data_IF_156699703297
#
_entry.id   IF_156699703297
#
_cell.length_a   1.000
_cell.length_b   1.000
_cell.length_c   1.000
_cell.angle_alpha   90.00
_cell.angle_beta   90.00
_cell.angle_gamma   90.00
#
_symmetry.space_group_name_H-M   'P 1'
#
loop_
_entity.id
_entity.type
_entity.pdbx_description
1 polymer ?
#
# COMPACT_ATOMS: atom_id res chain seq x y z
N UNK A 1 -0.68 -0.27 -7.13
CA UNK A 1 -1.53 -0.94 -7.48
C UNK A 1 -1.52 -2.22 -6.33
N UNK A 2 -3.06 -2.58 -5.78
CA UNK A 2 -2.68 -3.35 -5.24
C UNK A 2 -2.43 -4.75 -5.66
N UNK A 3 -1.76 -5.29 -4.44
CA UNK A 3 -0.86 -6.81 -4.97
C UNK A 3 -2.13 -8.04 -5.77
N UNK A 4 -3.16 -8.06 -5.58
CA UNK A 4 -4.22 -8.71 -6.79
C UNK A 4 -4.28 -8.08 -7.53
N UNK A 5 -4.51 -6.87 -8.13
CA UNK A 5 -4.13 -6.59 -9.76
C UNK A 5 -3.39 -6.94 -9.93
N UNK A 6 -2.26 -7.28 -9.40
CA UNK A 6 -0.66 -7.34 -10.18
C UNK A 6 -0.27 -8.49 -10.14
N UNK A 7 -1.05 -9.25 -9.41
CA UNK A 7 -0.86 -11.10 -9.45
C UNK A 7 -1.73 -11.03 -10.94
N UNK A 8 -0.83 -12.16 -12.09
CA UNK A 8 -1.23 -13.03 -12.90
C UNK A 8 -2.48 -13.61 -12.72
N UNK A 9 -3.98 -13.49 -13.34
CA UNK A 9 -4.93 -14.78 -13.59
C UNK A 9 -6.09 -14.47 -12.28
N UNK A 10 -5.32 -13.75 -11.24
CA UNK A 10 -6.83 -13.37 -9.90
C UNK A 10 -7.27 -12.42 -10.08
N UNK A 11 -8.41 -12.95 -10.11
CA UNK A 11 -9.87 -11.50 -9.98
C UNK A 11 -9.65 -10.90 -9.01
N UNK A 12 -10.11 -9.64 -9.19
CA UNK A 12 -10.33 -8.22 -8.18
C UNK A 12 -11.61 -7.73 -8.00
N UNK A 13 -11.93 -7.09 -7.13
CA UNK A 13 -12.75 -5.99 -6.87
C UNK A 13 -12.78 -5.07 -6.40
N UNK A 14 -13.79 -4.32 -5.27
CA UNK A 14 -13.62 -3.35 -5.10
C UNK A 14 -12.70 -3.08 -3.93
N UNK A 15 -12.19 -4.18 -3.38
CA UNK A 15 -10.82 -4.37 -2.98
C UNK A 15 -9.72 -3.64 -2.82
N UNK A 16 -9.23 -3.37 -4.53
CA UNK A 16 -8.43 -3.28 -4.92
C UNK A 16 -8.42 -0.68 -4.97
N UNK A 17 -9.64 -0.71 -4.69
CA UNK A 17 -9.42 1.00 -4.14
C UNK A 17 -9.34 0.97 -3.09
N UNK A 18 -9.48 0.61 -2.00
CA UNK A 18 -9.13 0.62 -0.82
C UNK A 18 -7.79 0.49 -0.60
N UNK A 19 -6.91 -0.32 -1.10
CA UNK A 19 -5.73 -0.14 -1.19
C UNK A 19 -4.93 0.78 -1.83
N UNK A 20 -5.54 1.45 -2.74
CA UNK A 20 -5.32 2.30 -3.38
C UNK A 20 -5.52 3.81 -2.76
N UNK A 21 -6.09 3.40 -2.14
CA UNK A 21 -7.16 4.53 -1.09
C UNK A 21 -5.80 5.03 0.01
N UNK A 22 -5.44 3.82 0.55
CA UNK A 22 -3.98 3.87 1.05
C UNK A 22 -3.08 4.31 1.18
N UNK A 23 -2.35 4.02 -0.47
CA UNK A 23 -1.20 4.21 -0.83
C UNK A 23 -1.57 5.94 -1.44
N UNK A 24 -2.72 6.62 -1.57
CA UNK A 24 -2.74 7.93 -1.79
C UNK A 24 -2.99 8.77 -0.47
N UNK A 25 -3.37 7.91 0.16
CA UNK A 25 -3.54 9.07 1.73
C UNK A 25 -2.10 9.07 1.94
N UNK A 26 -1.11 7.91 2.70
CA UNK A 26 0.25 7.97 2.44
C UNK A 26 0.89 9.06 1.85
N UNK A 27 0.64 9.05 0.58
CA UNK A 27 1.20 9.86 -0.38
C UNK A 27 0.83 11.67 -0.36
N UNK A 28 -0.34 11.18 0.16
CA UNK A 28 -0.33 12.68 0.03
C UNK A 28 0.41 13.51 1.81
N UNK A 29 0.57 12.75 2.66
CA UNK A 29 0.97 12.87 3.94
C UNK A 29 2.93 13.12 3.85
N UNK A 30 3.01 11.95 2.88
CA UNK A 30 4.81 12.06 2.82
C UNK A 30 5.18 12.63 1.80
N UNK A 31 4.59 13.08 0.78
CA UNK A 31 4.93 13.39 -0.16
C UNK A 31 5.42 12.52 -1.43
N UNK A 32 5.41 11.20 -0.83
CA UNK A 32 5.88 9.96 -1.77
C UNK A 32 4.78 9.02 -1.36
N UNK A 33 5.36 7.79 -3.01
CA UNK A 33 4.47 6.26 -2.56
C UNK A 33 5.19 6.04 -1.48
N UNK A 34 3.86 5.00 -0.66
CA UNK A 34 4.96 3.87 0.77
C UNK A 34 5.49 3.37 0.11
N UNK A 35 5.80 2.50 -1.20
CA UNK A 35 7.08 1.54 -1.82
C UNK A 35 7.76 2.39 -2.10
N UNK A 36 7.92 3.55 -2.21
CA UNK A 36 9.32 4.30 -2.28
C UNK A 36 10.88 3.95 -1.92
N UNK A 37 11.64 3.11 -2.40
CA UNK A 37 12.63 3.42 -1.40
C UNK A 37 13.61 4.79 -1.40
N UNK A 38 14.39 4.78 -0.38
CA UNK A 38 15.40 6.15 0.24
C UNK A 38 16.36 6.02 -0.47
N UNK A 39 16.73 5.12 -1.15
CA UNK A 39 18.11 4.86 -1.90
C UNK A 39 18.63 5.01 -3.11
N UNK A 40 17.77 5.40 -4.07
CA UNK A 40 18.28 5.67 -5.75
C UNK A 40 18.13 6.88 -6.27
N UNK A 41 18.96 7.50 -6.10
CA UNK A 41 18.97 8.68 -7.09
C UNK A 41 18.95 8.74 -8.58
N UNK A 42 18.99 7.16 -8.89
CA UNK A 42 18.41 7.02 -10.33
C UNK A 42 17.50 6.27 -10.10
N UNK A 43 16.02 6.65 -11.53
CA UNK A 43 14.88 6.57 -10.91
C UNK A 43 14.23 5.35 -11.35
N UNK A 44 13.25 5.32 -10.24
CA UNK A 44 12.74 4.14 -9.82
C UNK A 44 11.72 3.33 -10.73
N UNK A 45 11.64 2.34 -11.72
CA UNK A 45 11.22 1.87 -13.06
C UNK A 45 9.84 1.74 -12.31
N UNK A 46 8.44 1.82 -13.05
CA UNK A 46 7.35 1.43 -12.17
C UNK A 46 7.41 0.14 -11.96
N UNK A 47 8.21 -1.17 -12.67
CA UNK A 47 7.99 -2.47 -12.48
C UNK A 47 8.81 -2.85 -10.59
N UNK A 48 9.95 -1.80 -9.96
CA UNK A 48 10.21 -2.34 -8.84
C UNK A 48 9.75 -1.51 -7.81
N UNK A 49 8.40 -0.72 -7.95
CA UNK A 49 7.14 -0.06 -6.82
C UNK A 49 6.09 -1.05 -6.86
N UNK A 50 5.87 -1.98 -8.24
CA UNK A 50 5.21 -3.21 -8.39
C UNK A 50 5.45 -4.17 -7.54
N UNK A 51 6.97 -4.79 -7.60
CA UNK A 51 7.29 -5.50 -7.01
C UNK A 51 7.66 -5.49 -5.47
N UNK A 52 7.76 -3.94 -5.05
CA UNK A 52 7.56 -3.57 -3.80
C UNK A 52 6.02 -3.80 -3.05
N UNK A 53 4.98 -3.14 -3.91
CA UNK A 53 3.55 -3.41 -3.28
C UNK A 53 3.21 -4.37 -3.64
N UNK A 54 3.86 -5.92 -4.06
CA UNK A 54 3.71 -7.22 -3.49
C UNK A 54 4.61 -8.10 -2.46
N UNK A 55 5.42 -7.63 -2.40
CA UNK A 55 6.73 -8.26 -1.86
C UNK A 55 6.94 -7.74 -0.20
N UNK A 56 6.94 -6.36 -0.19
CA UNK A 56 7.03 -5.74 1.19
C UNK A 56 5.54 -5.54 2.07
N UNK A 57 5.61 -6.05 3.25
CA UNK A 57 5.28 -5.15 4.34
C UNK A 57 5.17 -4.08 4.17
N UNK A 58 4.55 -2.69 4.77
CA UNK A 58 4.50 -1.85 5.08
C UNK A 58 5.30 -1.12 6.37
N UNK A 59 6.61 -1.27 6.65
CA UNK A 59 7.12 -0.49 8.22
C UNK A 59 6.88 1.04 8.15
N UNK A 60 5.43 1.28 8.96
CA UNK A 60 5.39 2.42 8.95
C UNK A 60 6.36 2.60 10.55
N UNK A 61 6.95 2.16 11.41
CA UNK A 61 7.42 2.46 12.12
C UNK A 61 8.23 4.03 12.36
N UNK A 62 7.98 5.15 12.81
CA UNK A 62 8.82 6.64 12.57
C UNK A 62 8.13 7.58 11.88
N UNK A 63 7.45 7.31 11.15
CA UNK A 63 6.70 8.02 10.37
C UNK A 63 5.73 9.33 10.66
N UNK A 64 5.92 9.85 12.36
CA UNK A 64 5.95 10.57 12.59
C UNK A 64 3.86 10.66 12.58
N UNK A 65 3.90 10.04 12.36
CA UNK A 65 2.58 9.54 12.41
C UNK A 65 1.43 9.29 13.86
N UNK A 66 0.00 10.04 13.61
CA UNK A 66 -0.64 9.58 15.15
C UNK A 66 -0.46 8.38 15.22
N UNK A 67 -1.03 7.82 16.40
CA UNK A 67 -1.28 6.02 16.06
C UNK A 67 -2.46 5.42 15.30
N UNK A 68 -3.90 6.59 15.68
CA UNK A 68 -5.03 6.17 14.77
C UNK A 68 -4.38 5.79 13.24
N UNK A 69 -4.14 7.14 12.73
CA UNK A 69 -3.18 7.46 11.12
C UNK A 69 -2.62 5.95 10.60
N UNK A 70 -1.63 5.94 11.79
CA UNK A 70 -0.65 4.53 11.32
C UNK A 70 -1.57 3.56 11.32
N UNK A 71 -2.35 3.22 12.23
CA UNK A 71 -3.55 1.76 12.53
C UNK A 71 -4.49 2.39 10.84
N UNK A 72 -4.98 3.36 10.60
CA UNK A 72 -5.57 3.14 9.24
C UNK A 72 -4.73 2.72 8.18
N UNK A 73 -3.49 3.45 8.20
CA UNK A 73 -2.70 3.28 7.07
C UNK A 73 -2.41 2.20 6.99
N UNK A 74 -1.94 1.15 7.69
CA UNK A 74 -1.48 -0.05 8.28
C UNK A 74 -2.69 -1.15 7.61
N UNK A 75 -4.00 -0.93 8.04
CA UNK A 75 -5.42 -1.22 7.87
C UNK A 75 -5.87 -1.77 6.47
N UNK A 76 -5.51 -0.23 5.73
CA UNK A 76 -5.59 -0.02 4.39
C UNK A 76 -5.02 -1.10 3.38
N UNK A 77 -3.26 -0.97 3.59
CA UNK A 77 -2.19 -1.45 3.16
C UNK A 77 -1.88 -3.15 3.67
N UNK A 78 -3.28 -3.74 4.12
CA UNK A 78 -2.60 -4.99 4.14
C UNK A 78 -2.87 -6.00 3.25
N UNK A 79 -1.88 -6.90 2.87
CA UNK A 79 -1.87 -7.55 1.47
C UNK A 79 -3.28 -8.58 1.69
N UNK A 80 -3.65 -9.45 1.76
CA UNK A 80 -3.75 -10.09 1.96
C UNK A 80 -5.82 -9.10 2.40
N UNK A 81 -6.73 -9.69 0.95
CA UNK A 81 -8.09 -8.56 1.04
C UNK A 81 -8.73 -8.65 2.36
N UNK A 82 -8.91 -10.83 2.71
CA UNK A 82 -9.67 -10.91 3.57
C UNK A 82 -8.83 -9.68 5.38
N UNK A 83 -7.81 -9.58 5.08
CA UNK A 83 -7.72 -8.28 6.08
C UNK A 83 -7.29 -7.16 6.44
N UNK A 84 -7.47 -6.56 4.79
CA UNK A 84 -7.85 -5.16 4.46
C UNK A 84 -8.82 -4.23 5.01
N UNK A 85 -8.79 -3.64 5.76
CA UNK A 85 -9.58 -2.80 5.78
C UNK A 85 -10.72 -2.25 4.41
N UNK A 86 -11.95 -2.29 4.92
CA UNK A 86 -12.71 -1.62 4.20
C UNK A 86 -13.64 -3.31 3.25
N UNK A 87 -12.82 -4.31 2.96
CA UNK A 87 -12.68 -5.67 2.78
C UNK A 87 -13.89 -6.68 3.72
N UNK A 88 -14.29 -6.35 4.78
CA UNK A 88 -14.41 -7.26 5.66
C UNK A 88 -16.10 -7.41 6.08
N UNK A 89 -17.00 -6.73 4.85
CA UNK A 89 -18.28 -6.74 5.07
C UNK A 89 -19.03 -7.10 7.10
N UNK A 90 -19.23 -5.82 7.20
CA UNK A 90 -20.34 -5.28 8.43
C UNK A 90 -21.60 -4.79 8.20
#
# INVERSE_FOLDING_TARGET
MAPEVLAKGVAYDSSADWFSFGCMLYKLLKGHSPFRQHKTKAGIKNNDMEKMAVTHNIDLPDAGFSPECQDLIEGLLKHDVSDRLGCRGR
#
